data_IF_647317264375
#
_entry.id   IF_647317264375
#
_cell.length_a   1.000
_cell.length_b   1.000
_cell.length_c   1.000
_cell.angle_alpha   90.00
_cell.angle_beta   90.00
_cell.angle_gamma   90.00
#
_symmetry.space_group_name_H-M   'P 1'
#
loop_
_entity.id
_entity.type
_entity.pdbx_description
1 polymer ?
#
# COMPACT_ATOMS: atom_id res chain seq x y z
N UNK A 1 2.49 -31.21 20.47
CA UNK A 1 3.92 -30.67 20.56
C UNK A 1 4.49 -29.81 19.41
N UNK A 2 5.27 -28.83 19.43
CA UNK A 2 6.05 -28.42 18.39
C UNK A 2 7.22 -29.04 18.10
N UNK A 3 7.21 -30.06 17.24
CA UNK A 3 8.50 -30.83 16.97
C UNK A 3 10.07 -30.34 17.65
N UNK A 4 10.93 -30.67 18.08
CA UNK A 4 12.04 -30.17 18.14
C UNK A 4 13.53 -29.49 17.25
N UNK A 5 13.14 -30.62 15.85
CA UNK A 5 13.28 -30.70 14.45
C UNK A 5 12.95 -29.14 14.06
N UNK A 6 11.90 -28.75 14.08
CA UNK A 6 10.56 -27.88 13.30
C UNK A 6 11.61 -26.21 14.12
N UNK A 7 12.08 -26.38 15.53
CA UNK A 7 12.25 -25.26 16.36
C UNK A 7 14.08 -25.21 15.76
N UNK A 8 14.92 -25.90 15.42
CA UNK A 8 16.27 -25.95 15.36
C UNK A 8 16.15 -25.66 14.24
N UNK A 9 15.34 -26.20 13.27
CA UNK A 9 15.58 -25.83 11.77
C UNK A 9 14.81 -25.03 10.88
N UNK A 10 14.40 -23.95 11.53
CA UNK A 10 13.52 -22.94 11.10
C UNK A 10 14.54 -22.14 10.05
N UNK A 11 13.89 -21.73 9.19
CA UNK A 11 14.32 -20.83 8.35
C UNK A 11 14.90 -19.08 8.49
N UNK A 12 15.71 -18.70 9.41
CA UNK A 12 15.66 -17.55 10.52
C UNK A 12 15.71 -16.11 9.34
N UNK A 13 15.92 -16.55 8.10
CA UNK A 13 15.54 -15.49 6.78
C UNK A 13 14.31 -15.12 6.56
N UNK A 14 13.26 -16.39 6.94
CA UNK A 14 11.73 -15.89 6.96
C UNK A 14 11.24 -15.36 8.17
N UNK A 15 11.94 -14.76 8.90
CA UNK A 15 11.45 -13.77 10.20
C UNK A 15 10.71 -12.56 9.31
N UNK A 16 9.39 -12.64 9.95
CA UNK A 16 8.59 -11.39 9.64
C UNK A 16 9.24 -9.75 10.41
N UNK A 17 10.52 -10.04 11.11
CA UNK A 17 11.21 -9.13 11.51
C UNK A 17 12.30 -8.53 11.08
N UNK A 18 12.46 -9.05 9.54
CA UNK A 18 13.49 -8.57 8.69
C UNK A 18 12.74 -7.44 7.57
N UNK A 19 13.26 -6.31 7.13
CA UNK A 19 12.41 -5.20 6.91
C UNK A 19 13.29 -5.67 5.44
N UNK A 20 12.55 -5.00 4.47
CA UNK A 20 12.53 -5.25 2.82
C UNK A 20 14.01 -4.49 2.06
N UNK A 21 14.70 -3.61 3.34
CA UNK A 21 15.46 -2.67 3.07
C UNK A 21 16.69 -3.53 3.37
N UNK A 22 16.15 -4.46 4.93
CA UNK A 22 17.33 -5.17 5.24
C UNK A 22 17.16 -6.16 4.42
N UNK A 23 16.53 -7.19 3.77
CA UNK A 23 16.87 -8.77 3.26
C UNK A 23 17.49 -7.95 1.70
N UNK A 24 17.08 -7.07 1.43
CA UNK A 24 18.26 -6.11 0.41
C UNK A 24 19.61 -6.14 0.61
N UNK A 25 20.41 -5.61 1.86
CA UNK A 25 21.15 -5.75 2.15
C UNK A 25 22.03 -6.72 2.27
N UNK A 26 21.42 -7.85 3.49
CA UNK A 26 21.65 -9.28 3.15
C UNK A 26 21.67 -9.72 1.42
N UNK A 27 21.02 -10.06 1.00
CA UNK A 27 21.19 -10.16 -0.24
C UNK A 27 22.33 -10.11 -1.21
N UNK A 28 22.17 -8.52 -1.20
CA UNK A 28 23.77 -7.94 -1.60
C UNK A 28 24.79 -8.11 -1.46
N UNK A 29 25.25 -8.26 -0.25
CA UNK A 29 25.82 -8.49 0.83
C UNK A 29 26.72 -9.83 0.44
N UNK A 30 25.56 -10.46 0.54
CA UNK A 30 25.81 -11.96 0.35
C UNK A 30 26.12 -12.83 -1.30
N UNK A 31 25.36 -11.69 -2.26
CA UNK A 31 25.98 -11.65 -3.67
C UNK A 31 27.41 -11.47 -4.15
N UNK A 32 27.71 -10.10 -3.43
CA UNK A 32 28.84 -9.67 -3.44
C UNK A 32 30.36 -10.69 -3.01
N UNK A 33 30.10 -11.52 -1.59
CA UNK A 33 30.42 -12.75 -0.92
C UNK A 33 30.64 -13.42 -2.47
N UNK A 34 29.83 -13.94 -2.92
CA UNK A 34 29.34 -15.21 -3.67
C UNK A 34 30.17 -15.09 -5.18
N UNK A 35 30.87 -13.74 -5.66
CA UNK A 35 31.40 -12.98 -6.63
C UNK A 35 32.60 -12.68 -6.18
N UNK A 36 33.55 -12.48 -4.96
CA UNK A 36 34.75 -12.33 -5.15
C UNK A 36 35.39 -13.20 -5.78
N UNK A 37 36.53 -12.34 -6.26
CA UNK A 37 37.71 -13.07 -7.64
C UNK A 37 38.14 -14.48 -6.66
N UNK A 38 38.41 -13.68 -5.19
CA UNK A 38 38.90 -15.33 -4.47
C UNK A 38 38.15 -15.71 -3.39
N UNK A 39 37.97 -16.74 -3.80
CA UNK A 39 37.30 -17.82 -2.63
C UNK A 39 38.02 -18.77 -1.68
N UNK A 40 37.67 -18.84 -0.83
CA UNK A 40 38.27 -19.26 0.43
C UNK A 40 38.45 -20.59 0.21
N UNK A 41 39.08 -22.13 0.21
CA UNK A 41 39.12 -23.27 0.03
C UNK A 41 38.32 -23.96 0.84
N UNK A 42 38.13 -24.94 -0.37
CA UNK A 42 36.52 -25.70 0.51
C UNK A 42 35.35 -24.75 0.27
N UNK A 43 35.43 -23.69 -0.12
CA UNK A 43 33.79 -23.15 -0.86
C UNK A 43 33.32 -23.91 -2.07
N UNK A 44 32.16 -24.28 -1.98
CA UNK A 44 30.90 -24.98 -2.33
C UNK A 44 31.26 -24.26 -4.00
N UNK A 45 30.36 -24.18 -4.96
CA UNK A 45 30.23 -23.71 -5.81
C UNK A 45 29.84 -22.13 -6.01
N UNK A 46 30.31 -21.30 -5.56
CA UNK A 46 29.70 -19.95 -5.53
C UNK A 46 29.53 -19.37 -6.68
N UNK A 47 30.14 -19.85 -7.86
CA UNK A 47 29.44 -18.81 -9.23
C UNK A 47 28.28 -19.26 -9.23
N UNK A 48 27.55 -20.82 -9.40
CA UNK A 48 25.95 -21.47 -9.55
C UNK A 48 25.77 -20.75 -8.79
N UNK A 49 25.69 -20.44 -7.21
CA UNK A 49 24.82 -19.87 -6.23
C UNK A 49 24.47 -18.75 -7.05
N UNK A 50 25.45 -17.78 -7.06
CA UNK A 50 24.96 -16.18 -7.82
C UNK A 50 24.29 -16.52 -8.46
N UNK A 51 24.68 -17.40 -9.83
CA UNK A 51 23.23 -17.69 -10.90
C UNK A 51 22.03 -17.56 -10.48
N UNK A 52 21.87 -18.71 -10.05
CA UNK A 52 20.55 -18.73 -8.97
C UNK A 52 20.30 -17.70 -8.35
N UNK A 53 20.23 -16.53 -7.52
CA UNK A 53 20.62 -16.05 -6.45
C UNK A 53 20.03 -14.56 -7.53
N UNK A 54 21.11 -14.14 -7.95
CA UNK A 54 20.77 -13.00 -8.70
C UNK A 54 19.57 -12.00 -9.28
N UNK A 55 18.83 -13.21 -10.33
CA UNK A 55 17.94 -13.05 -11.11
C UNK A 55 16.63 -12.26 -9.63
N UNK A 56 16.49 -13.06 -8.79
CA UNK A 56 15.39 -13.17 -8.11
C UNK A 56 16.10 -11.44 -6.96
N UNK A 57 17.64 -11.54 -7.07
CA UNK A 57 17.55 -10.33 -6.26
C UNK A 57 17.29 -8.78 -7.08
N UNK A 58 17.78 -8.98 -8.46
CA UNK A 58 17.09 -8.09 -9.46
C UNK A 58 15.80 -7.58 -9.48
N UNK A 59 14.65 -8.89 -9.30
CA UNK A 59 13.08 -8.74 -9.18
C UNK A 59 12.79 -7.86 -8.32
N UNK A 60 13.26 -8.47 -6.69
CA UNK A 60 13.08 -8.05 -5.79
C UNK A 60 13.42 -6.42 -5.99
N UNK A 61 14.59 -5.65 -6.28
CA UNK A 61 14.57 -4.53 -6.22
C UNK A 61 13.70 -3.82 -7.20
N UNK A 62 13.27 -4.48 -8.33
CA UNK A 62 12.54 -3.66 -8.99
C UNK A 62 10.92 -3.71 -8.88
N UNK A 63 10.73 -4.83 -8.01
CA UNK A 63 9.67 -4.55 -7.14
C UNK A 63 9.33 -3.46 -5.86
N UNK A 64 10.70 -2.82 -5.08
CA UNK A 64 11.01 -2.32 -4.12
C UNK A 64 10.85 -0.55 -4.93
N UNK A 65 11.42 -0.55 -6.11
CA UNK A 65 10.91 1.20 -6.41
C UNK A 65 9.57 1.44 -7.42
N UNK A 66 8.81 0.45 -7.95
CA UNK A 66 7.53 0.41 -8.24
C UNK A 66 6.66 0.46 -7.11
N UNK A 67 7.18 -0.28 -5.90
CA UNK A 67 6.40 -0.05 -4.88
C UNK A 67 6.48 1.20 -4.03
N UNK A 68 7.46 2.06 -4.24
CA UNK A 68 7.77 3.41 -3.71
C UNK A 68 6.88 4.58 -4.70
N UNK A 69 6.78 4.14 -5.75
CA UNK A 69 6.59 5.32 -6.75
C UNK A 69 4.72 4.44 -7.10
N UNK A 70 4.00 3.40 -6.30
CA UNK A 70 3.03 3.44 -6.24
C UNK A 70 2.57 3.90 -4.94
N UNK A 71 3.40 3.99 -3.77
CA UNK A 71 2.70 4.84 -2.90
C UNK A 71 2.71 6.04 -2.84
N UNK A 72 3.90 6.76 -3.90
CA UNK A 72 3.32 8.06 -4.07
C UNK A 72 2.18 8.52 -4.75
N UNK A 73 2.14 7.54 -6.12
CA UNK A 73 0.47 8.09 -6.78
C UNK A 73 -0.39 7.55 -5.75
N UNK A 74 -0.44 6.89 -4.99
CA UNK A 74 -1.60 6.63 -4.22
C UNK A 74 -1.80 7.87 -3.44
N UNK A 75 -0.87 8.53 -3.21
CA UNK A 75 -1.48 10.07 -2.01
C UNK A 75 -1.74 11.17 -2.86
N UNK A 76 -1.40 10.96 -4.07
CA UNK A 76 -1.72 12.07 -5.26
C UNK A 76 -3.62 11.86 -5.25
N UNK A 77 -3.47 10.39 -5.61
CA UNK A 77 -4.72 10.00 -5.88
C UNK A 77 -5.61 10.65 -4.55
N UNK A 78 -5.49 10.00 -3.69
CA UNK A 78 -6.23 10.62 -2.34
C UNK A 78 -6.66 12.14 -2.33
N UNK A 79 -5.36 12.72 -2.44
CA UNK A 79 -6.00 14.74 -2.67
C UNK A 79 -7.01 14.63 -3.75
N UNK A 80 -6.76 14.56 -5.35
CA UNK A 80 -7.38 14.55 -6.12
C UNK A 80 -8.79 14.22 -5.73
N UNK A 81 -9.26 12.52 -4.93
CA UNK A 81 -10.51 12.20 -4.70
C UNK A 81 -11.13 13.33 -3.54
N UNK A 82 -10.34 13.75 -2.70
CA UNK A 82 -10.59 14.97 -1.60
C UNK A 82 -11.26 16.09 -1.70
N UNK A 83 -10.62 16.57 -3.10
CA UNK A 83 -10.76 17.81 -3.58
C UNK A 83 -12.11 17.84 -4.47
N UNK A 84 -12.07 16.93 -5.26
CA UNK A 84 -13.52 16.81 -5.97
C UNK A 84 -14.57 16.30 -5.07
N UNK A 85 -14.21 15.72 -4.23
CA UNK A 85 -15.23 15.64 -2.83
C UNK A 85 -15.85 17.06 -2.42
N UNK A 86 -14.98 17.61 -1.94
CA UNK A 86 -15.39 18.99 -1.33
C UNK A 86 -16.08 19.94 -2.64
N UNK A 87 -15.56 19.80 -3.59
CA UNK A 87 -15.73 21.00 -4.92
C UNK A 87 -17.12 20.22 -5.55
N UNK A 88 -17.99 19.15 -4.92
CA UNK A 88 -18.95 18.31 -5.10
C UNK A 88 -19.92 18.49 -4.04
N UNK A 89 -19.41 18.80 -2.90
CA UNK A 89 -20.47 18.60 -1.56
C UNK A 89 -21.11 20.19 -1.03
N UNK A 90 -20.29 21.28 -1.91
CA UNK A 90 -20.74 22.25 -1.65
C UNK A 90 -21.33 23.15 -2.45
N UNK A 91 -21.52 22.48 -3.91
CA UNK A 91 -22.15 23.31 -4.95
C UNK A 91 -23.33 23.09 -4.76
N UNK A 92 -24.41 22.07 -4.40
CA UNK A 92 -25.52 22.17 -4.16
C UNK A 92 -26.09 23.59 -3.20
N UNK A 93 -25.70 23.34 -2.12
CA UNK A 93 -25.66 24.90 -1.34
C UNK A 93 -25.68 26.08 -1.85
N UNK A 94 -24.49 26.55 -2.79
CA UNK A 94 -24.10 27.56 -3.71
C UNK A 94 -25.54 27.80 -4.81
N UNK A 95 -26.17 26.26 -5.00
CA UNK A 95 -27.12 26.73 -6.06
C UNK A 95 -28.53 27.03 -5.60
N UNK A 96 -28.29 26.27 -4.77
CA UNK A 96 -29.53 26.68 -3.57
C UNK A 96 -29.99 28.32 -3.16
N UNK A 97 -28.70 29.10 -3.03
CA UNK A 97 -28.69 30.47 -2.79
C UNK A 97 -28.88 31.14 -3.32
N UNK A 98 -28.38 30.68 -5.05
CA UNK A 98 -28.33 32.17 -6.27
C UNK A 98 -29.70 31.28 -6.77
N UNK A 99 -30.22 30.18 -6.94
CA UNK A 99 -31.42 29.83 -7.84
C UNK A 99 -32.86 29.65 -7.00
N UNK A 100 -32.78 29.44 -6.04
CA UNK A 100 -33.79 28.54 -5.11
C UNK A 100 -34.28 29.36 -4.13
N UNK A 101 -33.26 29.98 -3.51
CA UNK A 101 -33.79 31.06 -1.90
C UNK A 101 -34.40 32.03 -2.22
N UNK A 102 -33.72 32.68 -3.67
CA UNK A 102 -34.59 34.34 -4.29
C UNK A 102 -36.34 33.86 -4.61
N UNK A 103 -36.43 32.44 -4.56
CA UNK A 103 -38.09 32.34 -4.94
C UNK A 103 -38.50 31.87 -4.50
N UNK A 104 -38.25 30.89 -3.23
CA UNK A 104 -38.52 29.65 -2.63
C UNK A 104 -37.85 29.77 -1.38
N UNK A 105 -38.48 29.81 -0.26
CA UNK A 105 -37.93 29.57 1.35
C UNK A 105 -37.42 28.38 1.41
N UNK A 106 -36.83 27.96 2.82
CA UNK A 106 -36.56 26.76 3.43
C UNK A 106 -38.16 25.48 3.62
N UNK A 107 -39.25 26.46 3.93
CA UNK A 107 -40.34 25.95 4.48
C UNK A 107 -41.19 25.20 3.30
N UNK A 108 -41.25 26.03 2.07
CA UNK A 108 -41.37 25.76 0.44
C UNK A 108 -41.62 23.86 0.42
N UNK A 109 -42.50 23.44 -0.37
CA UNK A 109 -42.39 22.26 -0.85
C UNK A 109 -41.53 21.84 -1.80
N UNK A 110 -41.43 23.10 -3.04
CA UNK A 110 -40.36 23.60 -3.88
C UNK A 110 -38.81 22.78 -3.03
N UNK A 111 -38.46 23.97 -2.17
CA UNK A 111 -37.25 23.70 -1.72
C UNK A 111 -36.90 21.94 -1.07
N UNK A 112 -37.85 21.78 -0.10
CA UNK A 112 -37.87 20.34 0.84
C UNK A 112 -38.03 19.39 -0.67
N UNK A 113 -38.29 19.36 -2.23
CA UNK A 113 -37.76 18.41 -3.21
C UNK A 113 -36.15 18.18 -3.51
N UNK A 114 -36.17 19.37 -3.37
CA UNK A 114 -34.76 19.71 -3.59
C UNK A 114 -33.40 19.56 -2.43
N UNK A 115 -34.19 19.72 -1.54
CA UNK A 115 -33.29 19.05 0.14
C UNK A 115 -34.13 18.70 1.06
N UNK A 116 -34.68 17.14 0.75
CA UNK A 116 -35.58 16.67 1.77
C UNK A 116 -34.67 16.30 3.02
N UNK A 117 -33.58 16.08 3.35
CA UNK A 117 -33.07 16.13 4.51
C UNK A 117 -32.19 17.49 4.41
N UNK A 118 -32.55 18.41 4.18
CA UNK A 118 -31.76 19.57 4.67
C UNK A 118 -30.59 19.90 3.18
N UNK A 119 -29.98 21.14 3.76
CA UNK A 119 -29.21 21.57 2.65
C UNK A 119 -27.56 20.47 3.50
N UNK A 120 -27.55 20.73 4.69
CA UNK A 120 -26.18 19.99 5.34
C UNK A 120 -26.73 18.50 5.39
N UNK A 121 -27.15 17.99 4.17
CA UNK A 121 -27.61 16.72 4.04
C UNK A 121 -26.31 16.31 3.46
N UNK A 122 -26.01 17.74 2.34
CA UNK A 122 -24.47 16.92 0.72
C UNK A 122 -23.52 17.59 1.94
N UNK A 123 -23.19 19.02 2.27
CA UNK A 123 -22.02 18.92 2.74
C UNK A 123 -21.49 17.98 4.01
N UNK A 124 -22.59 17.32 5.26
CA UNK A 124 -22.65 16.32 6.16
C UNK A 124 -22.26 14.83 5.46
N UNK A 125 -22.50 14.93 3.99
CA UNK A 125 -22.45 13.74 3.09
C UNK A 125 -21.27 12.77 3.56
N UNK A 126 -21.18 11.16 2.86
CA UNK A 126 -19.92 10.55 2.95
C UNK A 126 -19.43 10.56 1.41
N UNK A 127 -18.43 10.28 1.37
CA UNK A 127 -17.95 9.78 -0.12
C UNK A 127 -18.75 8.79 -1.00
N UNK A 128 -19.37 7.66 -0.11
CA UNK A 128 -20.30 6.75 -0.75
C UNK A 128 -21.63 6.78 -1.16
N UNK A 129 -22.28 8.26 -0.27
CA UNK A 129 -23.88 8.75 -0.37
C UNK A 129 -23.32 9.66 -1.40
N UNK A 130 -22.72 10.38 -1.25
CA UNK A 130 -22.56 11.86 -2.42
C UNK A 130 -23.53 11.81 -3.67
N UNK A 131 -23.04 10.57 -4.08
CA UNK A 131 -23.18 10.50 -5.31
C UNK A 131 -25.08 10.07 -5.45
N UNK A 132 -25.18 9.40 -4.96
CA UNK A 132 -26.84 8.91 -4.67
C UNK A 132 -27.65 10.58 -4.47
N UNK A 133 -27.57 11.30 -3.79
CA UNK A 133 -27.84 12.23 -3.01
C UNK A 133 -27.55 13.48 -4.40
N UNK A 134 -26.24 13.79 -5.25
CA UNK A 134 -26.32 14.81 -6.21
C UNK A 134 -26.87 14.33 -7.36
N UNK A 135 -27.15 12.55 -7.71
CA UNK A 135 -28.41 12.36 -8.85
C UNK A 135 -29.62 12.61 -8.35
N UNK A 136 -30.06 12.64 -7.31
CA UNK A 136 -31.40 13.01 -6.82
C UNK A 136 -31.85 14.15 -7.17
N UNK A 137 -30.69 15.12 -6.55
CA UNK A 137 -30.85 16.60 -6.50
C UNK A 137 -30.61 16.93 -8.12
N UNK A 138 -29.96 16.42 -8.97
CA UNK A 138 -29.71 16.65 -10.94
C UNK A 138 -31.37 16.39 -10.74
N UNK A 139 -31.87 15.20 -10.57
CA UNK A 139 -33.06 14.94 -11.56
C UNK A 139 -34.27 16.13 -10.80
N UNK A 140 -34.63 16.69 -9.87
CA UNK A 140 -35.19 17.71 -9.01
C UNK A 140 -34.84 18.86 -9.81
N UNK A 141 -33.84 19.17 -10.23
CA UNK A 141 -33.13 20.35 -11.07
C UNK A 141 -33.89 20.45 -12.79
N UNK A 142 -33.67 19.07 -12.83
CA UNK A 142 -34.54 18.79 -14.16
C UNK A 142 -35.91 18.84 -13.77
N UNK A 143 -36.48 18.88 -13.10
CA UNK A 143 -38.11 19.13 -13.02
C UNK A 143 -38.42 20.52 -12.92
N UNK A 144 -37.84 21.29 -12.18
CA UNK A 144 -37.30 22.58 -12.28
C UNK A 144 -36.72 23.71 -13.27
N UNK A 145 -36.50 23.13 -14.29
CA UNK A 145 -35.51 23.78 -14.89
C UNK A 145 -35.53 25.57 -15.59
N UNK A 146 -36.86 25.87 -15.11
CA UNK A 146 -37.04 27.30 -14.92
C UNK A 146 -36.74 27.67 -13.84
N UNK A 147 -36.59 27.06 -13.13
CA UNK A 147 -35.55 27.70 -11.34
C UNK A 147 -33.92 27.52 -11.59
N UNK A 148 -33.21 26.41 -12.01
CA UNK A 148 -32.16 26.04 -12.09
C UNK A 148 -31.35 25.94 -13.62
N UNK A 149 -30.70 27.21 -13.94
CA UNK A 149 -30.39 26.87 -15.18
C UNK A 149 -29.36 25.55 -15.70
N UNK A 150 -30.28 25.21 -17.05
CA UNK A 150 -29.40 24.13 -17.70
C UNK A 150 -27.94 24.08 -17.76
N UNK A 151 -27.07 24.90 -17.62
CA UNK A 151 -25.59 25.38 -17.53
C UNK A 151 -25.47 24.72 -15.95
N UNK A 152 -25.67 25.20 -14.85
CA UNK A 152 -25.71 24.78 -13.66
C UNK A 152 -25.93 23.53 -13.48
N UNK A 153 -27.31 22.50 -13.96
CA UNK A 153 -26.84 21.59 -13.83
C UNK A 153 -26.01 20.67 -14.72
N UNK A 154 -25.50 21.22 -15.62
CA UNK A 154 -24.46 20.65 -16.51
C UNK A 154 -22.71 20.72 -15.89
N UNK A 155 -22.77 21.80 -14.70
CA UNK A 155 -21.65 21.94 -14.08
C UNK A 155 -21.69 20.66 -12.95
N UNK A 156 -22.97 21.16 -12.44
CA UNK A 156 -23.42 20.04 -11.62
C UNK A 156 -22.95 18.23 -12.27
N UNK A 157 -23.23 17.54 -12.47
CA UNK A 157 -22.88 16.93 -13.56
C UNK A 157 -21.47 16.20 -13.36
N UNK A 158 -20.91 17.69 -14.37
CA UNK A 158 -19.62 17.59 -14.52
C UNK A 158 -18.25 16.99 -13.40
N UNK A 159 -19.07 17.73 -12.17
CA UNK A 159 -18.05 17.86 -10.75
C UNK A 159 -18.56 16.42 -10.36
N UNK A 160 -19.65 15.88 -10.46
CA UNK A 160 -19.80 14.21 -9.70
C UNK A 160 -19.46 13.13 -10.77
N UNK A 161 -19.03 13.62 -12.35
CA UNK A 161 -18.22 12.99 -13.01
C UNK A 161 -16.65 12.83 -12.31
N UNK A 162 -15.93 13.77 -12.36
CA UNK A 162 -14.46 14.32 -11.74
C UNK A 162 -14.51 13.39 -10.41
N UNK A 163 -15.65 13.62 -9.34
CA UNK A 163 -15.75 12.63 -8.37
C UNK A 163 -15.76 11.24 -8.52
N UNK A 164 -16.50 10.78 -9.43
CA UNK A 164 -16.74 9.51 -9.88
C UNK A 164 -15.23 8.52 -10.67
N UNK A 165 -14.77 9.49 -11.57
CA UNK A 165 -13.37 8.85 -12.34
C UNK A 165 -12.14 9.14 -11.56
N UNK A 166 -12.10 10.09 -10.44
CA UNK A 166 -11.43 10.27 -9.17
C UNK A 166 -11.35 8.76 -8.62
N UNK A 167 -12.12 8.71 -8.20
CA UNK A 167 -12.98 7.49 -7.24
C UNK A 167 -12.04 6.22 -7.97
N UNK A 168 -12.07 6.19 -9.38
CA UNK A 168 -12.09 4.79 -9.90
C UNK A 168 -10.68 4.65 -10.38
N UNK A 169 -9.91 5.70 -10.37
CA UNK A 169 -8.36 5.99 -10.58
C UNK A 169 -7.88 5.27 -8.73
N UNK A 170 -8.01 6.16 -7.98
CA UNK A 170 -7.82 5.82 -6.66
C UNK A 170 -8.05 4.26 -6.54
N UNK A 171 -9.38 3.50 -7.25
CA UNK A 171 -9.45 2.14 -6.42
C UNK A 171 -8.69 1.46 -7.65
N UNK A 172 -8.38 1.50 -8.67
CA UNK A 172 -7.21 1.29 -9.56
C UNK A 172 -5.46 1.45 -8.92
N UNK A 173 -4.96 2.34 -8.51
CA UNK A 173 -4.15 2.24 -7.74
C UNK A 173 -3.85 1.87 -6.74
N UNK A 174 -4.81 1.61 -5.52
CA UNK A 174 -4.88 0.61 -4.42
C UNK A 174 -5.20 -0.78 -5.03
N UNK A 175 -5.67 -1.25 -6.38
CA UNK A 175 -5.25 -2.46 -6.73
C UNK A 175 -4.01 -3.06 -6.77
N UNK A 176 -3.08 -2.00 -7.39
CA UNK A 176 -2.09 -2.27 -8.32
C UNK A 176 -0.83 -2.01 -6.99
N UNK A 177 -0.72 -0.89 -5.65
CA UNK A 177 -0.07 -1.52 -5.15
C UNK A 177 -0.13 -2.95 -4.15
N UNK A 178 -1.63 -2.94 -4.39
CA UNK A 178 -1.65 -4.76 -3.30
C UNK A 178 -0.80 -5.66 -4.08
N UNK A 179 -1.54 -5.76 -5.49
CA UNK A 179 -0.51 -6.71 -6.25
C UNK A 179 0.71 -6.31 -6.29
N UNK A 180 1.50 -5.35 -6.03
CA UNK A 180 3.09 -4.86 -5.97
C UNK A 180 3.35 -5.40 -4.74
N UNK A 181 2.97 -5.03 -3.39
CA UNK A 181 3.39 -5.59 -2.61
C UNK A 181 2.94 -6.64 -2.00
N UNK A 182 2.02 -7.81 -2.62
CA UNK A 182 2.05 -9.35 -2.35
C UNK A 182 2.93 -9.85 -3.59
N UNK A 183 3.55 -9.20 -4.60
CA UNK A 183 4.93 -9.75 -5.40
C UNK A 183 6.03 -9.53 -4.85
N UNK A 184 6.30 -8.45 -4.30
CA UNK A 184 7.44 -8.02 -3.35
C UNK A 184 7.75 -9.60 -2.08
N UNK A 185 6.61 -9.28 -1.31
CA UNK A 185 6.18 -10.65 -0.36
C UNK A 185 6.68 -11.81 -0.87
N UNK A 186 6.45 -12.24 -2.16
CA UNK A 186 6.83 -13.66 -2.89
C UNK A 186 8.29 -13.70 -3.17
N UNK A 187 8.75 -12.72 -3.78
CA UNK A 187 10.03 -12.83 -4.03
C UNK A 187 11.11 -12.66 -2.85
N UNK A 188 10.73 -11.47 -1.62
CA UNK A 188 11.55 -11.74 -0.30
C UNK A 188 11.33 -12.90 -0.01
N UNK A 189 9.99 -14.22 0.50
CA UNK A 189 10.06 -15.24 0.69
C UNK A 189 11.19 -16.40 0.02
N UNK A 190 11.12 -16.09 -1.50
CA UNK A 190 12.29 -16.78 -2.29
C UNK A 190 13.90 -15.94 -2.10
N UNK A 191 13.77 -15.17 -1.82
CA UNK A 191 15.23 -14.88 -1.11
C UNK A 191 15.73 -15.74 -0.54
N UNK A 192 14.63 -15.58 0.67
CA UNK A 192 14.87 -16.25 1.82
C UNK A 192 15.50 -17.83 2.25
N UNK A 193 14.53 -18.25 0.76
CA UNK A 193 14.75 -19.94 1.09
C UNK A 193 15.95 -19.93 0.77
N UNK A 194 16.38 -19.31 -0.89
CA UNK A 194 17.92 -19.50 -1.34
C UNK A 194 18.98 -18.55 0.02
N UNK A 195 18.93 -18.14 0.24
CA UNK A 195 20.32 -17.34 1.86
C UNK A 195 19.76 -18.45 2.83
N UNK A 196 19.16 -19.49 2.74
CA UNK A 196 18.71 -20.60 3.59
C UNK A 196 19.25 -21.74 3.16
N UNK A 197 19.42 -22.04 1.97
CA UNK A 197 20.05 -23.09 1.62
C UNK A 197 21.38 -23.34 1.21
N UNK A 198 21.61 -21.61 0.84
CA UNK A 198 23.00 -21.22 0.42
C UNK A 198 23.89 -21.73 1.77
N UNK A 199 23.28 -21.18 3.26
CA UNK A 199 23.62 -21.07 4.67
C UNK A 199 24.02 -22.77 4.68
N UNK A 200 22.79 -23.22 4.66
CA UNK A 200 22.89 -25.01 5.01
C UNK A 200 24.01 -25.16 3.91
N UNK A 201 24.86 -24.94 2.99
CA UNK A 201 25.86 -25.35 1.72
C UNK A 201 27.19 -25.09 2.47
N UNK A 202 27.30 -23.74 2.74
CA UNK A 202 28.90 -23.34 3.67
C UNK A 202 28.67 -23.84 4.83
N UNK A 203 27.76 -23.85 5.82
CA UNK A 203 27.53 -24.99 7.12
C UNK A 203 27.98 -26.16 7.01
N UNK A 204 27.92 -27.12 5.77
CA UNK A 204 27.96 -28.32 5.66
C UNK A 204 29.82 -28.16 4.68
N UNK A 205 29.75 -27.27 3.92
CA UNK A 205 31.27 -27.19 3.47
C UNK A 205 32.63 -26.80 4.00
N UNK A 206 31.85 -26.02 5.33
CA UNK A 206 33.16 -25.51 6.09
C UNK A 206 32.62 -26.18 7.71
N UNK A 207 32.44 -27.49 7.65
CA UNK A 207 32.03 -28.02 8.90
C UNK A 207 33.03 -28.42 10.23
N UNK A 208 34.49 -28.25 9.60
CA UNK A 208 35.19 -27.84 10.53
C UNK A 208 35.95 -26.56 10.59
N UNK A 209 35.35 -25.94 10.29
CA UNK A 209 35.94 -24.36 10.64
C UNK A 209 34.74 -23.21 9.78
N UNK A 210 33.41 -22.97 11.06
CA UNK A 210 32.16 -22.65 10.71
C UNK A 210 32.15 -21.28 10.90
N UNK A 211 33.51 -20.47 11.34
CA UNK A 211 33.79 -19.18 11.05
C UNK A 211 33.92 -18.58 9.34
N UNK A 212 34.52 -19.56 8.46
CA UNK A 212 34.50 -19.54 7.07
C UNK A 212 33.35 -19.40 6.56
N UNK A 213 32.22 -19.32 6.81
CA UNK A 213 30.77 -19.38 6.32
C UNK A 213 30.23 -17.85 6.88
N UNK A 214 31.05 -16.96 7.73
CA UNK A 214 30.63 -15.69 8.03
C UNK A 214 30.46 -14.36 7.28
N UNK A 215 32.11 -15.01 6.39
CA UNK A 215 32.27 -14.04 5.15
C UNK A 215 31.24 -13.86 4.45
N UNK A 216 30.15 -14.69 4.57
CA UNK A 216 29.74 -14.72 2.79
C UNK A 216 27.67 -13.84 3.69
N UNK A 217 28.00 -14.28 5.21
CA UNK A 217 26.24 -13.76 5.91
C UNK A 217 27.15 -12.31 6.44
N UNK A 218 26.43 -11.33 6.80
CA UNK A 218 26.14 -10.54 7.06
C UNK A 218 25.11 -10.32 8.04
N UNK A 219 25.09 -11.29 8.88
CA UNK A 219 24.01 -12.02 10.22
C UNK A 219 23.99 -10.34 11.41
N UNK A 220 25.21 -9.58 11.69
CA UNK A 220 24.41 -8.81 12.46
C UNK A 220 23.24 -7.88 11.95
N UNK A 221 23.27 -7.71 10.69
CA UNK A 221 21.89 -6.98 10.06
C UNK A 221 20.79 -7.68 10.32
N UNK A 222 20.72 -8.64 10.95
CA UNK A 222 19.55 -8.89 11.70
C UNK A 222 19.45 -9.04 12.93
N UNK A 223 17.84 -8.02 12.60
CA UNK A 223 17.33 -7.65 14.16
C UNK A 223 17.75 -8.79 15.59
N UNK A 224 18.37 -8.20 16.64
CA UNK A 224 17.99 -8.78 17.34
C UNK A 224 16.87 -9.33 17.83
N UNK A 225 16.88 -10.87 18.39
CA UNK A 225 15.46 -11.11 18.99
C UNK A 225 15.03 -9.98 20.21
N UNK A 226 14.18 -9.46 20.02
CA UNK A 226 13.50 -8.88 21.31
C UNK A 226 13.21 -9.54 21.83
N UNK A 227 14.17 -9.92 23.08
CA UNK A 227 14.32 -10.34 24.80
C UNK A 227 12.82 -9.63 24.97
N UNK A 228 11.61 -9.82 25.28
CA UNK A 228 10.65 -9.84 25.75
C UNK A 228 11.29 -9.79 27.41
N UNK A 229 11.46 -8.57 28.01
CA UNK A 229 11.92 -8.39 29.42
C UNK A 229 10.12 -8.43 29.94
N UNK A 230 10.60 -9.70 30.49
CA UNK A 230 8.95 -9.45 31.63
C UNK A 230 9.45 -8.34 32.33
N UNK A 231 8.92 -7.53 32.97
CA UNK A 231 8.58 -6.58 33.99
C UNK A 231 8.40 -7.33 35.17
N UNK A 232 9.31 -7.96 35.84
CA UNK A 232 9.30 -8.53 37.12
C UNK A 232 8.77 -7.47 38.23
N UNK A 233 7.55 -7.49 38.21
CA UNK A 233 6.69 -6.72 39.13
C UNK A 233 7.17 -6.94 40.87
N UNK A 234 8.39 -6.32 41.24
CA UNK A 234 8.50 -6.15 42.45
C UNK A 234 7.55 -5.78 43.38
N UNK A 235 6.60 -6.57 44.00
CA UNK A 235 5.53 -6.11 45.02
C UNK A 235 6.09 -5.50 46.44
N UNK A 236 6.85 -4.16 46.81
CA UNK A 236 7.60 -3.65 47.71
C UNK A 236 7.30 -2.54 48.10
#
# INVERSE_FOLDING_TARGET
>A
MASPFKKRSRNFFLSKSISRETMKQLVGDHLDALEADEQPAGAPDTKAMAAKLRPLYEQFQVGLGTGKAGLAARGNQTTSVGEAFEALKSYPAEIARVHILPKHDEKSAVYKEFFPKGRTAFSGASQKAIGTDIRAFILTARKYAELVPAAVVTELQTRLKTFEDAGTEQGKAEKINKDGRQAIGKDQKALAVHLFANFGAFIHAFAAEPEKAELYFNLGALPAKQQKKKATTTAG
#
